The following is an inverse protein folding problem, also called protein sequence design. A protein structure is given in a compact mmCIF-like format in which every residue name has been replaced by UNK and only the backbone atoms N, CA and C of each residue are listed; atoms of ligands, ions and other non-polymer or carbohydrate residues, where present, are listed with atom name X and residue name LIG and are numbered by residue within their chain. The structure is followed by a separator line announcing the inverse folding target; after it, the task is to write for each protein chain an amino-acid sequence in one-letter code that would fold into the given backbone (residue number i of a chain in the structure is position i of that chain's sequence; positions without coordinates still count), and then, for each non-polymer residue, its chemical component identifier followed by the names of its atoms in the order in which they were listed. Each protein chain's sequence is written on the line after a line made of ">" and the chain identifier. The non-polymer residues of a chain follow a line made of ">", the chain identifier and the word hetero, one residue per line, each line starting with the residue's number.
data_IF_152263697714
#
_entry.id   IF_152263697714
#
_cell.length_a   1.000
_cell.length_b   1.000
_cell.length_c   1.000
_cell.angle_alpha   90.00
_cell.angle_beta   90.00
_cell.angle_gamma   90.00
#
_symmetry.space_group_name_H-M   'P 1'
#
loop_
_entity.id
_entity.type
_entity.pdbx_description
1 polymer ?
#
# COMPACT_ATOMS: atom_id res chain seq x y z
N UNK A 1 23.63 -10.90 3.16
CA UNK A 1 23.66 -10.27 2.01
C UNK A 1 24.44 -11.27 1.17
N UNK A 2 23.32 -11.40 0.21
CA UNK A 2 24.28 -11.76 -1.57
C UNK A 2 22.46 -12.20 -2.29
N UNK A 3 21.93 -10.74 -2.83
CA UNK A 3 21.57 -10.76 -3.88
C UNK A 3 21.81 -11.38 -5.28
N UNK A 4 21.52 -12.32 -5.58
CA UNK A 4 21.89 -13.33 -7.25
C UNK A 4 21.57 -12.23 -8.19
N UNK A 5 20.81 -10.84 -8.22
CA UNK A 5 20.75 -9.93 -8.88
C UNK A 5 21.61 -9.29 -9.33
N UNK A 6 23.00 -9.17 -8.77
CA UNK A 6 24.09 -8.32 -9.29
C UNK A 6 25.14 -9.51 -9.68
N UNK A 7 24.66 -10.42 -8.86
CA UNK A 7 25.78 -11.33 -10.13
C UNK A 7 25.25 -11.45 -11.68
N UNK A 8 23.96 -11.52 -11.33
CA UNK A 8 23.33 -11.51 -12.71
C UNK A 8 23.63 -10.07 -14.02
N UNK A 9 23.50 -9.10 -13.28
CA UNK A 9 23.50 -7.86 -13.87
C UNK A 9 25.16 -7.45 -14.35
N UNK A 10 25.86 -8.54 -13.60
CA UNK A 10 27.20 -8.84 -14.40
C UNK A 10 27.36 -9.55 -15.39
N UNK A 11 26.61 -10.28 -15.58
CA UNK A 11 26.72 -11.55 -16.85
C UNK A 11 26.51 -10.87 -17.92
N UNK A 12 25.08 -9.87 -17.96
CA UNK A 12 24.36 -9.05 -19.01
C UNK A 12 25.36 -7.99 -19.14
N UNK A 13 26.33 -7.46 -18.94
CA UNK A 13 27.08 -6.36 -18.76
C UNK A 13 26.29 -4.85 -18.82
N UNK A 14 25.43 -4.89 -17.42
CA UNK A 14 24.65 -3.30 -17.18
C UNK A 14 25.69 -2.62 -16.88
N UNK A 15 26.43 -1.82 -17.24
CA UNK A 15 27.23 -1.00 -16.37
C UNK A 15 25.72 0.42 -15.74
N UNK A 16 25.99 0.93 -14.61
CA UNK A 16 24.98 1.98 -14.39
C UNK A 16 23.61 1.16 -13.75
N UNK A 17 22.97 0.72 -12.70
CA UNK A 17 22.41 0.80 -12.02
C UNK A 17 21.76 1.78 -10.91
N UNK A 18 21.36 2.92 -11.48
CA UNK A 18 20.65 3.59 -10.14
C UNK A 18 19.35 3.88 -10.09
N UNK A 19 18.44 3.36 -9.65
CA UNK A 19 16.98 3.50 -9.42
C UNK A 19 16.29 2.32 -8.64
N UNK A 20 15.83 2.21 -7.66
CA UNK A 20 14.83 1.23 -6.90
C UNK A 20 14.23 -0.10 -7.69
N UNK A 21 14.16 -1.16 -6.85
CA UNK A 21 14.41 -2.29 -7.35
C UNK A 21 13.41 -3.06 -8.62
N UNK A 22 12.01 -1.81 -8.74
CA UNK A 22 11.65 -2.23 -9.88
C UNK A 22 12.01 -1.31 -11.73
N UNK A 23 12.71 -0.51 -11.64
CA UNK A 23 13.38 0.24 -12.45
C UNK A 23 14.04 -0.64 -13.00
N UNK A 24 15.16 -0.91 -11.64
CA UNK A 24 16.03 -2.39 -11.94
C UNK A 24 15.47 -3.30 -12.83
N UNK A 25 14.41 -4.39 -12.06
CA UNK A 25 14.19 -5.47 -12.69
C UNK A 25 13.57 -5.14 -14.04
N UNK A 26 12.58 -4.33 -14.30
CA UNK A 26 11.78 -4.20 -15.39
C UNK A 26 13.02 -3.97 -16.16
N UNK A 27 14.05 -2.95 -16.44
CA UNK A 27 14.97 -2.67 -17.17
C UNK A 27 15.74 -4.20 -17.76
N UNK A 28 15.88 -4.81 -16.14
CA UNK A 28 16.95 -6.17 -16.45
C UNK A 28 16.03 -7.27 -17.31
N UNK A 29 14.59 -7.17 -17.40
CA UNK A 29 13.61 -8.20 -17.73
C UNK A 29 13.26 -7.92 -19.36
N UNK A 30 13.26 -6.46 -19.38
CA UNK A 30 12.99 -5.77 -20.60
C UNK A 30 14.63 -5.90 -21.57
N UNK A 31 15.67 -5.62 -21.21
CA UNK A 31 17.06 -5.52 -21.98
C UNK A 31 17.30 -6.90 -21.93
N UNK A 32 16.93 -7.71 -21.04
CA UNK A 32 17.45 -9.24 -20.96
C UNK A 32 16.56 -10.16 -22.06
N UNK A 33 15.24 -9.75 -22.27
CA UNK A 33 14.57 -11.12 -22.88
C UNK A 33 14.40 -9.86 -24.61
N UNK A 34 14.73 -9.04 -25.39
CA UNK A 34 15.06 -8.36 -26.52
C UNK A 34 16.37 -8.82 -26.51
N UNK A 35 17.80 -9.02 -26.09
CA UNK A 35 19.08 -9.19 -26.19
C UNK A 35 19.47 -10.38 -27.07
N UNK A 36 18.48 -11.72 -25.97
CA UNK A 36 18.51 -12.97 -26.44
C UNK A 36 17.51 -13.59 -27.03
N UNK A 37 17.79 -14.48 -28.22
CA UNK A 37 16.95 -15.55 -28.60
C UNK A 37 16.92 -17.00 -28.16
N UNK A 38 17.65 -17.31 -27.01
CA UNK A 38 18.00 -18.50 -26.38
C UNK A 38 16.67 -18.80 -25.04
N UNK A 39 15.52 -19.60 -25.43
CA UNK A 39 14.26 -20.05 -24.93
C UNK A 39 14.79 -20.37 -23.30
N UNK A 40 15.64 -21.07 -23.05
CA UNK A 40 16.30 -21.02 -21.74
C UNK A 40 17.01 -20.48 -20.88
N UNK A 41 17.56 -19.31 -21.65
CA UNK A 41 17.40 -18.01 -20.30
C UNK A 41 16.50 -17.43 -20.56
N UNK A 42 15.55 -17.21 -21.24
CA UNK A 42 13.92 -16.41 -20.84
C UNK A 42 13.55 -17.03 -19.73
N UNK A 43 13.24 -18.57 -19.66
CA UNK A 43 12.80 -19.41 -18.63
C UNK A 43 13.52 -19.15 -16.98
N UNK A 44 15.22 -19.39 -16.96
CA UNK A 44 15.83 -18.55 -16.28
C UNK A 44 15.86 -17.50 -15.49
N UNK A 45 15.54 -16.39 -16.33
CA UNK A 45 15.26 -15.13 -15.98
C UNK A 45 13.71 -15.42 -15.14
N UNK A 46 12.66 -15.90 -15.81
CA UNK A 46 11.46 -15.96 -15.02
C UNK A 46 11.98 -16.91 -13.59
N UNK A 47 12.40 -17.69 -13.61
CA UNK A 47 12.78 -19.17 -12.23
C UNK A 47 13.47 -18.38 -11.46
N UNK A 48 14.75 -17.61 -11.63
CA UNK A 48 15.83 -16.84 -11.37
C UNK A 48 15.60 -15.90 -10.19
N UNK A 49 14.33 -14.77 -10.47
CA UNK A 49 13.95 -13.37 -9.57
C UNK A 49 13.34 -14.04 -8.32
N UNK A 50 14.32 -14.42 -7.22
CA UNK A 50 13.49 -14.41 -5.83
C UNK A 50 13.59 -12.95 -5.59
N UNK A 51 13.13 -12.74 -5.24
CA UNK A 51 12.82 -11.11 -4.87
C UNK A 51 13.79 -10.75 -3.90
N UNK A 52 14.34 -9.59 -4.01
CA UNK A 52 15.50 -9.44 -3.29
C UNK A 52 14.78 -8.91 -1.91
N UNK A 53 14.47 -9.90 -0.71
CA UNK A 53 13.59 -9.43 0.68
C UNK A 53 14.51 -8.49 1.21
N UNK A 54 14.82 -6.98 1.02
CA UNK A 54 15.51 -6.18 2.03
C UNK A 54 14.62 -5.90 3.21
N UNK A 55 15.48 -5.53 4.51
CA UNK A 55 14.17 -5.59 5.61
C UNK A 55 13.33 -4.29 5.71
N UNK A 56 13.95 -3.38 4.82
CA UNK A 56 13.38 -2.28 4.99
C UNK A 56 12.71 -1.80 3.43
N UNK A 57 12.91 -2.28 2.43
CA UNK A 57 11.90 -2.47 0.95
C UNK A 57 10.69 -3.04 1.08
N UNK A 58 9.56 -2.23 0.55
CA UNK A 58 8.28 -2.83 0.33
C UNK A 58 8.41 -4.32 -1.05
N UNK A 59 7.50 -5.23 -1.07
CA UNK A 59 7.42 -6.07 -2.00
C UNK A 59 6.83 -5.94 -2.92
N UNK A 60 6.93 -5.96 -4.36
CA UNK A 60 6.18 -5.42 -5.09
C UNK A 60 5.84 -6.92 -6.02
N UNK A 61 4.02 -7.05 -6.24
CA UNK A 61 3.89 -7.77 -7.46
C UNK A 61 3.23 -7.40 -8.76
N UNK A 62 3.37 -7.34 -9.47
CA UNK A 62 2.66 -7.13 -11.15
C UNK A 62 1.89 -8.63 -11.47
N UNK A 63 0.67 -7.81 -11.56
CA UNK A 63 -0.45 -8.82 -12.42
C UNK A 63 -0.53 -8.37 -13.49
N UNK A 64 -1.69 -8.87 -14.66
CA UNK A 64 -2.18 -8.05 -15.92
C UNK A 64 -2.56 -6.84 -15.61
N UNK A 65 -3.50 -6.70 -14.73
CA UNK A 65 -4.24 -5.34 -14.48
C UNK A 65 -4.17 -4.76 -12.79
N UNK A 66 -3.14 -4.97 -12.41
CA UNK A 66 -3.01 -4.79 -11.15
C UNK A 66 -1.45 -4.17 -10.22
N UNK A 67 -0.72 -3.34 -9.77
CA UNK A 67 0.36 -3.17 -9.37
C UNK A 67 0.25 -3.41 -7.63
N UNK A 68 1.01 -4.43 -7.03
CA UNK A 68 0.58 -4.60 -5.60
C UNK A 68 1.85 -3.94 -4.69
N UNK A 69 1.79 -3.33 -3.94
CA UNK A 69 2.82 -2.87 -3.07
C UNK A 69 2.50 -3.08 -1.86
N UNK A 70 3.07 -4.68 -1.53
CA UNK A 70 3.47 -4.59 0.35
C UNK A 70 4.40 -4.29 1.22
N UNK A 71 4.37 -3.40 1.64
CA UNK A 71 5.41 -3.10 2.87
C UNK A 71 5.12 -3.02 4.25
N UNK A 72 4.11 -3.85 5.01
CA UNK A 72 3.38 -4.60 5.58
C UNK A 72 4.84 -4.86 6.92
N UNK A 73 4.79 -4.51 7.80
CA UNK A 73 5.65 -5.05 9.23
C UNK A 73 7.05 -4.72 8.90
N UNK A 74 7.51 -3.71 8.49
CA UNK A 74 8.65 -3.02 8.11
C UNK A 74 8.85 -2.01 8.61
N UNK A 75 8.39 -1.54 10.07
CA UNK A 75 8.62 -0.64 10.83
C UNK A 75 8.55 0.85 10.51
N UNK A 76 7.92 1.02 9.44
CA UNK A 76 8.18 2.44 8.37
C UNK A 76 7.48 3.33 9.54
N UNK A 77 7.97 4.71 9.10
CA UNK A 77 7.30 5.96 10.17
C UNK A 77 6.84 6.81 9.23
N UNK A 78 6.94 6.65 7.56
CA UNK A 78 6.42 7.54 6.79
C UNK A 78 6.03 6.21 5.35
N UNK A 79 5.18 7.27 4.58
CA UNK A 79 5.04 6.52 3.48
C UNK A 79 6.08 6.01 2.17
N UNK A 80 6.11 4.99 1.43
CA UNK A 80 7.41 4.37 1.20
C UNK A 80 7.22 5.03 -0.33
N UNK A 81 8.62 5.29 -0.61
CA UNK A 81 8.78 5.61 -2.12
C UNK A 81 9.33 4.87 -2.98
N UNK A 82 9.48 3.38 -2.80
CA UNK A 82 10.34 2.63 -3.43
C UNK A 82 8.55 2.17 -4.06
N UNK A 83 7.73 1.88 -3.93
CA UNK A 83 6.17 1.78 -4.31
C UNK A 83 6.12 2.07 -5.70
N UNK A 84 5.46 1.62 -7.03
CA UNK A 84 5.27 2.35 -7.97
C UNK A 84 4.15 3.68 -7.88
N UNK A 85 4.22 4.64 -8.51
CA UNK A 85 3.17 5.32 -8.52
C UNK A 85 1.67 5.03 -9.59
N UNK A 86 1.81 3.71 -10.32
CA UNK A 86 0.43 3.41 -11.01
C UNK A 86 0.43 2.34 -9.60
N UNK A 87 0.87 2.32 -8.74
CA UNK A 87 0.67 1.23 -7.57
C UNK A 87 -1.15 1.42 -7.44
N UNK A 88 -1.84 -0.04 -7.74
CA UNK A 88 -3.35 0.09 -7.27
C UNK A 88 -3.44 -0.49 -5.91
N UNK A 89 -3.03 -1.39 -5.40
CA UNK A 89 -3.04 -2.03 -4.06
C UNK A 89 -1.65 -1.70 -3.24
N UNK A 90 -1.98 -0.58 -2.11
CA UNK A 90 -0.85 -0.46 -1.02
C UNK A 90 -1.29 -1.00 0.28
N UNK A 91 -0.43 -2.60 1.02
CA UNK A 91 -0.51 -2.87 2.35
C UNK A 91 0.27 -2.18 3.01
N UNK A 92 0.03 -1.54 3.88
CA UNK A 92 1.04 -0.67 4.84
C UNK A 92 0.51 -0.94 6.59
N UNK A 93 0.03 -2.23 6.81
CA UNK A 93 -0.37 -2.43 7.93
C UNK A 93 0.51 -3.00 9.00
N UNK A 94 0.69 -2.81 10.39
CA UNK A 94 1.99 -3.17 10.97
C UNK A 94 2.86 -2.40 10.87
N UNK A 95 2.83 -0.94 10.66
CA UNK A 95 3.87 0.17 10.73
C UNK A 95 3.63 1.26 11.89
N UNK A 96 4.42 2.29 11.70
CA UNK A 96 4.63 3.46 13.11
C UNK A 96 4.32 4.66 12.11
N UNK A 97 3.42 4.67 11.23
CA UNK A 97 2.68 5.76 10.75
C UNK A 97 1.77 6.66 11.45
N UNK A 98 2.21 7.17 12.67
CA UNK A 98 1.70 8.04 13.54
C UNK A 98 0.85 9.17 12.55
N UNK A 99 0.97 9.96 12.17
CA UNK A 99 0.84 11.16 10.97
C UNK A 99 0.57 10.97 9.46
N UNK A 100 -0.63 10.91 9.14
CA UNK A 100 -0.79 10.87 7.61
C UNK A 100 -1.18 12.53 7.14
N UNK A 101 -0.08 13.01 6.55
CA UNK A 101 0.18 14.05 5.99
C UNK A 101 -0.60 14.09 4.98
N UNK A 102 -0.61 15.38 4.26
CA UNK A 102 -1.40 15.72 3.14
C UNK A 102 -0.69 15.40 1.92
N UNK A 103 0.44 15.18 2.09
CA UNK A 103 1.26 14.57 1.01
C UNK A 103 1.72 13.42 0.59
N UNK A 104 0.92 12.23 1.82
CA UNK A 104 1.04 10.77 2.21
C UNK A 104 1.06 10.14 0.73
N UNK A 105 -0.07 10.13 0.08
CA UNK A 105 -0.35 9.33 -0.83
C UNK A 105 -0.59 9.93 -2.31
N UNK A 106 0.02 11.26 -2.18
CA UNK A 106 0.13 12.19 -4.42
C UNK A 106 0.74 11.66 -4.74
N UNK A 107 1.34 10.39 -4.72
CA UNK A 107 1.88 9.66 -5.58
C UNK A 107 1.35 8.20 -6.35
N UNK A 108 0.62 7.98 -5.36
CA UNK A 108 -0.79 7.02 -5.58
C UNK A 108 -1.98 6.99 -6.43
N UNK A 109 -1.95 7.82 -7.81
CA UNK A 109 -3.54 8.68 -7.77
C UNK A 109 -4.40 7.41 -8.90
N UNK A 110 -3.85 6.36 -8.36
CA UNK A 110 -4.27 4.51 -9.12
C UNK A 110 -4.92 3.83 -8.49
N UNK A 111 -4.48 4.28 -6.98
CA UNK A 111 -4.97 3.07 -5.77
C UNK A 111 -6.46 2.92 -5.92
N UNK A 112 -6.62 1.88 -5.93
CA UNK A 112 -7.87 0.80 -5.63
C UNK A 112 -8.27 0.44 -3.76
N UNK A 113 -7.33 0.05 -3.40
CA UNK A 113 -6.68 -0.56 -2.30
C UNK A 113 -5.97 0.32 -0.90
N UNK A 114 -6.00 0.41 -0.14
CA UNK A 114 -4.87 0.64 1.08
C UNK A 114 -5.12 0.58 2.54
N UNK A 115 -4.43 -0.47 3.12
CA UNK A 115 -4.43 -0.76 4.11
C UNK A 115 -3.73 0.08 4.56
N UNK A 116 -3.74 0.40 6.30
CA UNK A 116 -3.15 0.98 7.04
C UNK A 116 -3.39 0.16 8.59
N UNK A 117 -4.29 -0.94 8.42
CA UNK A 117 -4.35 -1.30 9.56
C UNK A 117 -2.95 -1.53 11.03
N UNK A 118 -3.60 -1.33 11.87
CA UNK A 118 -1.99 -1.04 13.46
C UNK A 118 -1.00 -0.65 12.48
N UNK A 119 -1.31 1.12 12.60
CA UNK A 119 -0.43 1.69 11.88
C UNK A 119 0.11 2.92 12.67
N UNK A 120 -0.74 2.80 14.44
CA UNK A 120 -0.22 3.57 15.30
C UNK A 120 -0.98 4.70 14.92
N UNK A 121 -1.42 5.09 13.90
CA UNK A 121 -2.16 6.41 12.92
C UNK A 121 -2.96 7.13 14.36
N UNK A 122 -2.29 8.28 14.73
CA UNK A 122 -3.09 9.50 15.65
C UNK A 122 -3.64 10.31 14.73
N UNK A 123 -3.08 10.81 13.73
CA UNK A 123 -4.00 12.25 13.05
C UNK A 123 -3.96 11.75 11.41
N UNK A 124 -4.79 12.39 10.60
CA UNK A 124 -4.74 12.56 9.55
C UNK A 124 -5.11 13.87 9.32
N UNK A 125 -4.77 14.28 8.39
CA UNK A 125 -4.98 15.56 7.38
C UNK A 125 -5.68 15.40 6.62
N UNK A 126 -6.77 16.67 6.63
CA UNK A 126 -8.34 16.56 5.97
C UNK A 126 -8.10 16.41 4.37
N UNK A 127 -6.72 16.82 3.97
CA UNK A 127 -6.62 16.16 2.54
C UNK A 127 -5.51 14.99 2.23
N UNK A 128 -5.00 14.25 3.34
CA UNK A 128 -4.61 13.53 2.90
C UNK A 128 -5.03 12.38 2.10
N UNK A 129 -6.14 12.07 1.49
CA UNK A 129 -7.09 11.43 0.29
C UNK A 129 -7.26 11.86 -1.16
N UNK A 130 -7.32 13.06 -1.06
CA UNK A 130 -7.97 14.32 -2.32
C UNK A 130 -7.58 13.64 -3.44
N UNK A 131 -6.33 13.09 -3.56
CA UNK A 131 -6.21 12.52 -4.51
C UNK A 131 -6.06 10.57 -5.25
N UNK A 132 -6.92 10.40 -4.01
CA UNK A 132 -7.67 9.07 -4.13
C UNK A 132 -8.70 8.52 -4.84
N UNK A 133 -9.27 8.83 -5.69
CA UNK A 133 -10.22 9.15 -6.09
C UNK A 133 -10.64 7.88 -6.95
N UNK A 134 -9.98 6.70 -6.89
CA UNK A 134 -9.68 5.44 -7.48
C UNK A 134 -10.52 4.66 -6.48
N UNK A 135 -10.38 4.80 -5.07
CA UNK A 135 -10.33 4.33 -4.03
C UNK A 135 -11.24 2.76 -3.92
N UNK A 136 -11.32 1.89 -3.59
CA UNK A 136 -12.88 1.28 -3.67
C UNK A 136 -12.87 0.85 -2.00
N UNK A 137 -11.53 0.70 -1.80
CA UNK A 137 -11.64 0.28 -0.25
C UNK A 137 -10.23 0.71 0.70
N UNK A 138 -10.76 0.95 2.20
CA UNK A 138 -9.82 2.00 2.97
C UNK A 138 -9.97 0.91 4.31
N UNK A 139 -9.07 0.53 4.71
CA UNK A 139 -8.70 -0.48 6.27
C UNK A 139 -7.72 0.76 6.81
N UNK A 140 -8.82 1.25 8.14
CA UNK A 140 -7.88 2.06 9.14
C UNK A 140 -8.20 1.19 10.75
N UNK A 141 -8.03 0.13 10.64
CA UNK A 141 -8.63 -0.90 11.62
C UNK A 141 -7.14 -0.71 12.67
N UNK A 142 -8.19 -1.12 13.97
CA UNK A 142 -6.61 -0.49 15.21
C UNK A 142 -5.70 0.24 15.29
N UNK A 143 -6.20 1.65 14.90
CA UNK A 143 -5.36 2.62 14.74
C UNK A 143 -5.74 3.51 15.84
N UNK A 144 -5.23 3.98 17.12
CA UNK A 144 -5.81 5.13 18.05
C UNK A 144 -6.16 5.99 17.81
N UNK A 145 -6.48 6.47 16.52
CA UNK A 145 -7.20 7.49 16.37
C UNK A 145 -8.76 8.24 16.95
N UNK A 146 -9.33 9.10 17.40
CA UNK A 146 -10.16 9.34 18.52
C UNK A 146 -11.01 10.12 17.51
N UNK A 147 -10.94 10.78 16.45
CA UNK A 147 -11.63 11.82 15.67
C UNK A 147 -11.31 11.47 14.21
N UNK A 148 -11.84 12.49 13.20
CA UNK A 148 -11.30 12.69 12.04
C UNK A 148 -11.60 14.17 11.87
N UNK A 149 -10.94 15.24 11.35
CA UNK A 149 -10.84 16.60 11.01
C UNK A 149 -11.33 16.89 9.73
N UNK A 150 -12.87 17.14 9.89
CA UNK A 150 -13.82 17.38 8.59
C UNK A 150 -14.01 16.16 7.72
N UNK A 151 -14.39 16.41 6.78
CA UNK A 151 -15.09 15.33 5.72
C UNK A 151 -14.14 14.76 4.79
N UNK A 152 -12.72 13.77 5.46
CA UNK A 152 -11.67 13.60 4.79
C UNK A 152 -11.85 12.20 4.08
N UNK A 153 -13.04 11.74 3.80
CA UNK A 153 -13.66 10.97 2.90
C UNK A 153 -14.49 11.61 1.64
N UNK A 154 -14.69 12.75 1.99
CA UNK A 154 -15.61 13.50 0.25
C UNK A 154 -14.82 12.79 -0.60
N UNK A 155 -13.67 13.41 -0.94
CA UNK A 155 -13.01 12.98 -2.30
C UNK A 155 -13.01 11.47 -2.77
N UNK A 156 -13.21 10.60 -1.77
CA UNK A 156 -13.28 9.53 -1.86
C UNK A 156 -14.71 8.93 -2.87
N UNK A 157 -15.47 9.08 -3.85
CA UNK A 157 -16.47 9.39 -4.52
C UNK A 157 -16.79 8.03 -5.08
N UNK A 158 -15.11 6.94 -5.04
CA UNK A 158 -15.83 5.17 -5.72
C UNK A 158 -15.54 4.35 -4.19
N UNK A 159 -15.71 4.78 -3.30
CA UNK A 159 -15.09 3.83 -1.75
C UNK A 159 -16.64 3.37 -1.31
N UNK A 160 -16.48 2.63 -1.53
CA UNK A 160 -17.53 0.83 -0.85
C UNK A 160 -17.17 0.28 -0.12
N UNK A 161 -16.15 -0.21 0.49
CA UNK A 161 -16.05 -0.51 1.47
C UNK A 161 -14.72 0.16 2.53
N UNK A 162 -15.35 0.38 3.72
CA UNK A 162 -14.60 1.03 5.14
C UNK A 162 -14.27 0.50 6.12
N UNK A 163 -13.42 0.23 6.68
CA UNK A 163 -13.11 -0.47 8.21
C UNK A 163 -12.47 0.82 8.58
N UNK A 164 -13.01 1.02 9.75
CA UNK A 164 -12.80 1.54 11.15
C UNK A 164 -12.89 1.16 12.23
N UNK A 165 -11.83 1.47 13.63
CA UNK A 165 -12.27 0.53 14.71
C UNK A 165 -13.64 1.22 15.35
N UNK A 166 -14.63 0.83 16.31
CA UNK A 166 -15.12 0.48 17.07
C UNK A 166 -15.99 2.32 17.86
N UNK A 167 -14.14 2.34 18.74
CA UNK A 167 -14.26 3.46 19.39
C UNK A 167 -14.46 4.96 18.45
N UNK A 168 -14.20 4.90 17.47
CA UNK A 168 -14.07 5.96 16.12
C UNK A 168 -15.61 5.93 15.98
N UNK A 169 -16.52 4.65 15.39
CA UNK A 169 -17.46 4.98 15.03
C UNK A 169 -18.48 5.72 15.88
N UNK A 170 -18.02 5.40 17.42
CA UNK A 170 -19.29 5.71 18.58
C UNK A 170 -20.04 6.93 18.73
N UNK A 171 -18.19 7.70 18.05
CA UNK A 171 -18.44 9.52 18.63
C UNK A 171 -19.40 9.57 16.92
N UNK A 172 -18.98 9.13 16.84
CA UNK A 172 -20.34 9.58 15.11
C UNK A 172 -21.59 9.17 15.49
N UNK A 173 -22.63 9.75 15.70
CA UNK A 173 -24.21 8.10 15.29
C UNK A 173 -24.24 8.58 13.73
N UNK A 174 -25.10 7.65 13.79
CA UNK A 174 -25.23 7.23 11.98
C UNK A 174 -25.78 8.24 11.15
N UNK A 175 -26.27 9.34 11.37
CA UNK A 175 -26.83 10.46 10.65
C UNK A 175 -25.86 11.08 10.12
N UNK A 176 -24.39 11.25 10.86
CA UNK A 176 -23.28 11.62 11.21
C UNK A 176 -22.18 11.24 9.11
N UNK A 177 -22.67 9.42 9.34
CA UNK A 177 -21.58 8.69 8.49
C UNK A 177 -22.54 8.46 7.30
N UNK A 178 -23.46 8.12 7.29
CA UNK A 178 -24.54 8.46 6.22
C UNK A 178 -24.47 9.72 5.09
N UNK A 179 -24.11 11.23 5.54
CA UNK A 179 -24.08 12.46 4.94
C UNK A 179 -22.78 12.46 4.29
N UNK A 180 -21.88 11.92 5.23
CA UNK A 180 -19.81 11.98 4.34
C UNK A 180 -20.25 10.80 3.69
N UNK A 181 -20.48 9.49 3.22
CA UNK A 181 -19.98 8.49 2.85
C UNK A 181 -21.38 7.66 1.94
N UNK A 182 -21.31 7.93 0.58
CA UNK A 182 -22.89 7.25 -0.19
C UNK A 182 -21.65 5.59 -0.26
N UNK A 183 -21.18 5.24 1.11
CA UNK A 183 -21.00 3.60 1.12
C UNK A 183 -22.00 3.08 1.82
N UNK A 184 -21.79 1.98 0.73
CA UNK A 184 -22.47 0.96 0.60
C UNK A 184 -22.72 0.02 2.14
N UNK A 185 -20.79 -0.03 2.41
CA UNK A 185 -20.60 -1.19 3.63
C UNK A 185 -19.93 0.08 4.63
N UNK A 186 -20.38 0.12 5.80
CA UNK A 186 -19.22 0.54 6.74
C UNK A 186 -18.85 -0.57 7.55
N UNK A 187 -17.70 -1.46 8.28
CA UNK A 187 -17.57 -1.89 8.83
C UNK A 187 -16.92 -2.09 10.17
N UNK A 188 -16.99 -2.29 11.15
CA UNK A 188 -16.50 -2.25 12.69
C UNK A 188 -15.72 -3.43 13.44
N UNK A 189 -14.49 -3.55 13.74
CA UNK A 189 -14.16 -4.35 14.86
C UNK A 189 -14.67 -3.65 15.67
N UNK A 190 -15.52 -5.21 16.46
CA UNK A 190 -15.56 -4.87 17.91
C UNK A 190 -15.07 -5.33 19.08
N UNK A 191 -14.71 -4.87 20.02
CA UNK A 191 -14.32 -5.22 21.00
C UNK A 191 -14.75 -6.89 21.36
N UNK A 192 -13.84 -7.63 21.72
CA UNK A 192 -14.00 -8.98 22.48
C UNK A 192 -14.78 -8.49 23.37
N UNK A 193 -16.14 -9.14 23.73
CA UNK A 193 -17.00 -8.60 24.85
C UNK A 193 -16.43 -9.33 26.30
N UNK A 194 -15.67 -7.91 27.07
CA UNK A 194 -15.57 -8.28 28.22
C UNK A 194 -16.94 -9.04 28.65
N UNK A 195 -16.79 -9.87 29.08
CA UNK A 195 -18.43 -10.70 29.73
C UNK A 195 -18.34 -9.94 30.51
N UNK A 196 -19.11 -9.41 30.70
CA UNK A 196 -19.68 -8.11 31.98
C UNK A 196 -20.99 -7.74 30.61
N UNK A 197 -22.46 -8.30 30.81
CA UNK A 197 -23.28 -8.40 30.37
C UNK A 197 -24.41 -9.28 29.94
N UNK A 198 -25.24 -10.00 31.33
CA UNK A 198 -25.90 -11.50 31.83
C UNK A 198 -24.67 -12.01 32.23
#
# INVERSE_FOLDING_TARGET
>A
MHCQSKAYANKVNIKNLHGGTIDMMTTILTKGIKETNDIKIRLDVLAGISPCVLPNHCDVALTKEDVRCNCSSKALTHIPTDCPSNTTDLELSDNNLEIISKKAFTKFTQLRYLFLSNCHVTSIDQSAFDNLTHLKELSLLNNPMKTFVGNIFAPLGKLQVLHISYDLLSKYPGESWSDVLHLTNVFTCSEPSNGLFA
#
